data_IF_090810041147
#
_entry.id   IF_090810041147
#
_cell.length_a   1.000
_cell.length_b   1.000
_cell.length_c   1.000
_cell.angle_alpha   90.00
_cell.angle_beta   90.00
_cell.angle_gamma   90.00
#
_symmetry.space_group_name_H-M   'P 1'
#
loop_
_entity.id
_entity.type
_entity.pdbx_description
1 polymer ?
#
# COMPACT_ATOMS: atom_id res chain seq x y z
N UNK A 1 -17.99 7.38 13.73
CA UNK A 1 -16.46 7.03 14.31
C UNK A 1 -16.06 7.57 15.54
N UNK A 2 -15.37 7.19 16.16
CA UNK A 2 -14.24 7.75 17.54
C UNK A 2 -13.60 9.41 17.01
N UNK A 3 -13.33 9.72 15.61
CA UNK A 3 -13.11 10.81 15.35
C UNK A 3 -14.47 11.95 15.44
N UNK A 4 -15.90 11.66 14.45
CA UNK A 4 -16.80 12.02 14.30
C UNK A 4 -17.66 12.67 15.37
N UNK A 5 -17.03 11.68 16.57
CA UNK A 5 -17.76 12.26 17.51
C UNK A 5 -16.96 13.01 18.58
N UNK A 6 -15.85 12.78 18.45
CA UNK A 6 -14.73 14.23 19.56
C UNK A 6 -14.78 15.40 18.56
N UNK A 7 -15.15 15.80 17.47
CA UNK A 7 -15.23 16.73 16.62
C UNK A 7 -16.56 17.21 16.90
N UNK A 8 -17.61 16.23 16.95
CA UNK A 8 -19.21 17.02 17.65
C UNK A 8 -18.89 17.82 18.86
N UNK A 9 -18.19 17.05 19.75
CA UNK A 9 -17.96 17.41 21.13
C UNK A 9 -17.21 18.74 21.72
N UNK A 10 -15.56 18.66 20.66
CA UNK A 10 -15.03 19.81 20.89
C UNK A 10 -14.42 20.64 20.36
N UNK A 11 -15.09 20.68 18.66
CA UNK A 11 -14.59 20.97 18.06
C UNK A 11 -13.03 20.45 17.21
N UNK A 12 -12.52 20.96 15.66
CA UNK A 12 -11.72 20.79 15.04
C UNK A 12 -10.44 21.16 15.74
N UNK A 13 -10.32 22.40 16.22
CA UNK A 13 -9.04 23.36 17.11
C UNK A 13 -8.97 22.41 18.36
N UNK A 14 -9.68 22.36 19.16
CA UNK A 14 -9.43 21.36 20.58
C UNK A 14 -9.12 19.66 19.99
N UNK A 15 -9.70 19.11 18.90
CA UNK A 15 -9.24 18.03 18.78
C UNK A 15 -7.74 17.78 18.41
N UNK A 16 -7.68 18.85 17.08
CA UNK A 16 -6.16 18.65 16.86
C UNK A 16 -5.10 18.60 18.02
N UNK A 17 -5.41 19.91 19.12
CA UNK A 17 -4.50 20.24 20.20
C UNK A 17 -4.55 19.03 21.11
N UNK A 18 -5.31 17.91 21.05
CA UNK A 18 -5.40 16.95 22.46
C UNK A 18 -4.79 15.97 21.79
N UNK A 19 -4.21 15.21 23.21
CA UNK A 19 -3.27 14.17 23.02
C UNK A 19 -4.00 12.74 22.14
N UNK A 20 -3.86 12.56 21.40
CA UNK A 20 -4.35 11.41 20.62
C UNK A 20 -3.92 10.17 20.96
N UNK A 21 -4.51 9.62 22.11
CA UNK A 21 -4.11 8.34 22.69
C UNK A 21 -3.27 6.93 22.04
N UNK A 22 -4.54 6.85 20.77
CA UNK A 22 -4.22 5.34 20.32
C UNK A 22 -3.55 5.93 18.73
N UNK A 23 -2.83 7.01 18.49
CA UNK A 23 -2.07 7.22 17.34
C UNK A 23 -0.69 7.21 17.82
N UNK A 24 0.10 6.48 17.54
CA UNK A 24 1.14 6.02 17.33
C UNK A 24 1.61 6.47 15.82
N UNK A 25 2.95 7.48 15.80
CA UNK A 25 3.62 7.64 15.04
C UNK A 25 4.85 7.15 15.31
N UNK A 26 5.40 6.34 14.00
CA UNK A 26 6.85 6.39 14.41
C UNK A 26 7.76 6.04 12.98
N UNK A 27 8.48 6.88 12.76
CA UNK A 27 9.42 6.57 11.68
C UNK A 27 9.69 5.31 11.13
N UNK A 28 9.69 5.23 10.04
CA UNK A 28 10.16 3.65 9.54
C UNK A 28 10.96 4.08 8.09
N UNK A 29 12.65 3.63 8.54
CA UNK A 29 13.24 4.04 7.14
C UNK A 29 13.54 2.72 6.13
N UNK A 30 12.82 2.89 4.97
CA UNK A 30 13.69 1.62 3.71
C UNK A 30 15.06 1.43 4.00
N UNK A 31 15.60 0.48 4.34
CA UNK A 31 17.18 -0.13 4.42
C UNK A 31 17.72 -0.18 2.74
N UNK A 32 18.72 0.85 2.88
CA UNK A 32 19.64 0.53 1.66
C UNK A 32 20.13 -0.82 1.33
N UNK A 33 19.72 -1.77 0.29
CA UNK A 33 20.12 -0.89 -0.87
C UNK A 33 18.68 -0.46 -1.76
N UNK A 34 17.62 -1.07 -0.70
CA UNK A 34 16.13 -0.63 -1.42
C UNK A 34 15.67 0.78 -1.63
N UNK A 35 15.22 0.90 -2.95
CA UNK A 35 14.77 2.21 -3.12
C UNK A 35 13.07 1.69 -3.59
N UNK A 36 12.53 3.30 -3.58
CA UNK A 36 10.99 3.01 -3.97
C UNK A 36 10.80 3.59 -5.31
N UNK A 37 10.13 2.62 -5.84
CA UNK A 37 9.50 3.14 -7.36
C UNK A 37 8.13 3.05 -7.11
N UNK A 38 7.43 4.30 -8.19
CA UNK A 38 6.14 4.57 -7.91
C UNK A 38 6.00 4.69 -9.73
N UNK A 39 4.98 4.06 -9.98
CA UNK A 39 4.00 3.62 -11.54
C UNK A 39 3.01 3.90 -11.29
N UNK A 40 2.49 5.10 -12.26
CA UNK A 40 1.22 5.57 -12.11
C UNK A 40 0.48 5.05 -13.74
N UNK A 41 -0.87 4.27 -13.68
CA UNK A 41 -1.42 4.06 -14.47
C UNK A 41 -2.49 4.82 -15.50
N UNK A 42 -1.64 6.24 -15.60
CA UNK A 42 -2.58 6.99 -16.25
C UNK A 42 -4.40 7.02 -15.99
N UNK A 43 -4.80 6.55 -14.74
CA UNK A 43 -6.12 6.46 -14.42
C UNK A 43 -6.56 6.64 -13.06
N UNK A 44 -7.29 7.23 -12.45
CA UNK A 44 -7.53 7.56 -11.01
C UNK A 44 -8.18 6.74 -10.71
N UNK A 45 -7.81 6.35 -9.55
CA UNK A 45 -8.97 5.29 -8.50
C UNK A 45 -9.99 6.37 -7.72
N UNK A 46 -11.13 5.63 -7.91
CA UNK A 46 -12.28 6.03 -7.18
C UNK A 46 -12.07 5.08 -5.48
N UNK A 47 -11.24 5.53 -4.40
CA UNK A 47 -11.49 4.74 -3.13
C UNK A 47 -12.54 4.84 -2.22
N UNK A 48 -13.90 5.94 -2.50
CA UNK A 48 -15.44 5.75 -1.98
C UNK A 48 -16.35 4.89 -3.01
N UNK A 49 -15.99 4.79 -3.96
CA UNK A 49 -16.48 3.14 -5.20
C UNK A 49 -15.88 1.95 -4.40
N UNK A 50 -14.69 1.86 -4.19
CA UNK A 50 -14.54 0.86 -4.05
C UNK A 50 -15.23 0.31 -2.45
N UNK A 51 -14.69 1.37 -1.79
CA UNK A 51 -15.59 0.94 -0.15
C UNK A 51 -17.07 1.07 -0.24
N UNK A 52 -17.53 1.64 -1.01
CA UNK A 52 -19.28 1.37 -0.84
C UNK A 52 -19.43 -0.08 -1.77
N UNK A 53 -19.25 -0.05 -2.59
CA UNK A 53 -19.05 -1.29 -2.97
C UNK A 53 -18.98 -2.65 -2.33
N UNK A 54 -17.64 -2.61 -1.41
CA UNK A 54 -17.21 -3.37 -0.54
C UNK A 54 -18.47 -3.21 0.63
N UNK A 55 -18.76 -2.44 1.31
CA UNK A 55 -20.17 -2.24 2.31
C UNK A 55 -21.51 -2.87 1.80
N UNK A 56 -21.73 -2.83 0.59
CA UNK A 56 -22.78 -3.23 0.00
C UNK A 56 -23.18 -4.70 -0.11
N UNK A 57 -21.60 -5.56 -0.11
CA UNK A 57 -21.89 -6.76 -0.09
C UNK A 57 -21.80 -7.53 1.25
N UNK A 58 -20.80 -6.71 2.52
CA UNK A 58 -20.86 -6.90 3.98
C UNK A 58 -22.12 -7.76 4.27
N UNK A 59 -23.04 -7.65 3.55
CA UNK A 59 -24.66 -8.49 4.39
C UNK A 59 -24.84 -9.09 4.61
N UNK A 60 -23.95 -10.18 3.60
CA UNK A 60 -23.82 -11.86 3.93
C UNK A 60 -22.83 -12.55 4.63
N UNK A 61 -22.88 -13.01 5.73
CA UNK A 61 -22.41 -13.71 6.85
C UNK A 61 -20.79 -14.37 6.48
N UNK A 62 -20.92 -14.76 5.41
CA UNK A 62 -19.49 -15.50 4.71
C UNK A 62 -18.63 -14.15 4.03
N UNK A 63 -19.39 -13.39 3.92
CA UNK A 63 -18.22 -12.10 3.43
C UNK A 63 -17.93 -11.51 4.56
N UNK A 64 -18.47 -11.49 5.69
CA UNK A 64 -17.83 -11.07 6.83
C UNK A 64 -16.45 -11.51 7.18
N UNK A 65 -16.88 -13.19 7.29
CA UNK A 65 -15.47 -13.81 7.59
C UNK A 65 -14.72 -13.66 6.85
N UNK A 66 -14.83 -13.26 5.56
CA UNK A 66 -13.75 -13.63 4.40
C UNK A 66 -12.88 -12.03 5.02
N UNK A 67 -13.51 -10.96 4.66
CA UNK A 67 -13.54 -9.75 5.64
C UNK A 67 -12.78 -9.54 6.95
N UNK A 68 -12.57 -10.35 8.31
CA UNK A 68 -11.87 -10.55 9.26
C UNK A 68 -11.11 -11.10 9.14
N UNK A 69 -10.97 -12.29 7.76
CA UNK A 69 -10.08 -12.90 8.08
C UNK A 69 -8.78 -11.81 6.85
N UNK A 70 -9.22 -11.14 6.18
CA UNK A 70 -8.18 -10.62 5.63
C UNK A 70 -7.74 -9.40 6.61
N UNK A 71 -8.50 -8.68 7.01
CA UNK A 71 -8.39 -8.00 8.50
C UNK A 71 -6.73 -8.72 8.90
N UNK A 72 -7.03 -9.66 9.97
CA UNK A 72 -6.10 -10.39 10.49
C UNK A 72 -4.84 -10.59 9.72
N UNK A 73 -4.99 -11.34 8.42
CA UNK A 73 -3.85 -11.47 7.66
C UNK A 73 -2.88 -10.27 7.36
N UNK A 74 -3.85 -9.18 6.93
CA UNK A 74 -2.87 -8.05 6.55
C UNK A 74 -2.32 -7.23 7.68
N UNK A 75 -2.93 -7.15 9.13
CA UNK A 75 -2.28 -6.98 10.15
C UNK A 75 -0.62 -7.44 10.36
N UNK A 76 -0.93 -9.25 10.59
CA UNK A 76 0.21 -9.77 10.77
C UNK A 76 1.54 -9.03 9.52
N UNK A 77 0.81 -9.37 8.36
CA UNK A 77 1.85 -8.80 7.29
C UNK A 77 2.35 -7.79 7.23
N UNK A 78 1.41 -6.59 7.74
CA UNK A 78 2.37 -5.03 8.06
C UNK A 78 3.33 -5.33 9.58
N UNK A 79 2.84 -5.87 10.19
CA UNK A 79 3.43 -5.85 11.70
C UNK A 79 4.55 -6.23 11.45
N UNK A 80 4.89 -7.49 10.27
CA UNK A 80 6.16 -8.27 10.09
C UNK A 80 6.88 -7.37 8.95
N UNK A 81 6.29 -6.64 8.42
CA UNK A 81 6.64 -5.67 7.23
C UNK A 81 8.07 -4.52 8.04
N UNK A 82 6.86 -3.99 9.06
CA UNK A 82 7.27 -2.76 10.27
C UNK A 82 8.42 -3.66 10.85
N UNK A 83 8.30 -5.11 11.49
CA UNK A 83 9.80 -5.33 11.85
C UNK A 83 10.99 -5.48 11.29
N UNK A 84 10.46 -5.93 10.03
CA UNK A 84 11.92 -5.99 8.87
C UNK A 84 12.36 -5.16 8.62
N UNK A 85 12.01 -4.13 8.50
CA UNK A 85 12.67 -2.75 8.00
C UNK A 85 13.18 -2.07 9.48
N UNK A 86 12.66 -2.19 10.64
CA UNK A 86 13.13 -2.06 11.84
C UNK A 86 14.84 -2.64 11.80
N UNK A 87 14.85 -3.79 11.63
CA UNK A 87 15.82 -5.07 11.38
C UNK A 87 16.78 -5.03 10.41
N UNK A 88 16.77 -4.32 9.57
CA UNK A 88 17.34 -4.17 7.85
C UNK A 88 17.05 -5.90 7.54
N UNK A 89 16.18 -6.58 7.42
CA UNK A 89 15.90 -7.54 6.67
C UNK A 89 15.08 -7.46 5.75
N UNK A 90 16.24 -7.33 4.40
CA UNK A 90 15.56 -6.98 3.10
C UNK A 90 14.80 -8.57 2.42
N UNK A 91 15.74 -9.75 2.62
CA UNK A 91 14.16 -10.94 2.47
C UNK A 91 13.34 -10.99 2.76
N UNK A 92 13.08 -10.33 4.36
CA UNK A 92 11.60 -10.22 5.17
C UNK A 92 10.90 -9.27 4.88
N UNK A 93 11.26 -8.00 4.16
CA UNK A 93 10.82 -6.90 3.43
C UNK A 93 10.02 -7.18 2.29
N UNK A 94 11.26 -7.57 1.11
CA UNK A 94 10.41 -8.07 -0.19
C UNK A 94 9.25 -9.35 0.02
N UNK A 95 9.56 -10.50 0.61
CA UNK A 95 8.49 -11.11 1.37
C UNK A 95 7.03 -10.23 2.00
N UNK A 96 7.13 -9.50 2.80
CA UNK A 96 5.96 -8.85 3.19
C UNK A 96 5.45 -8.73 2.24
N UNK A 97 6.09 -7.63 1.32
CA UNK A 97 5.52 -7.06 0.21
C UNK A 97 4.72 -7.99 -0.72
N UNK A 98 5.35 -9.09 -1.20
CA UNK A 98 5.03 -9.93 -2.24
C UNK A 98 3.52 -10.46 -1.41
N UNK A 99 3.79 -10.85 -0.28
CA UNK A 99 2.44 -11.51 0.55
C UNK A 99 1.51 -10.51 0.78
N UNK A 100 1.60 -9.25 0.90
CA UNK A 100 0.33 -8.05 0.71
C UNK A 100 -0.36 -8.03 -0.41
N UNK A 101 0.73 -8.21 -1.44
CA UNK A 101 0.04 -8.07 -3.11
C UNK A 101 -0.93 -9.40 -3.11
N UNK A 102 -0.21 -10.72 -2.67
CA UNK A 102 -0.91 -12.07 -2.78
C UNK A 102 -2.81 -11.80 -1.95
N UNK A 103 -2.71 -11.07 -0.80
CA UNK A 103 -3.55 -11.37 0.54
C UNK A 103 -4.53 -10.35 -0.27
N UNK A 104 -4.33 -8.83 -1.13
CA UNK A 104 -5.07 -8.01 -1.63
C UNK A 104 -5.54 -8.54 -2.95
N UNK A 105 -5.21 -9.35 -3.75
CA UNK A 105 -5.70 -10.64 -5.10
C UNK A 105 -6.61 -11.40 -4.30
N UNK A 106 -5.90 -12.24 -4.23
CA UNK A 106 -7.10 -12.84 -3.33
C UNK A 106 -8.56 -12.29 -2.59
N UNK A 107 -7.89 -10.89 -1.85
CA UNK A 107 -9.50 -10.64 -1.21
C UNK A 107 -10.36 -9.99 -2.16
N UNK A 108 -9.64 -9.80 -3.29
CA UNK A 108 -10.58 -9.39 -4.64
C UNK A 108 -11.32 -10.23 -5.04
N UNK A 109 -10.38 -11.28 -5.27
CA UNK A 109 -11.38 -12.20 -5.88
C UNK A 109 -12.80 -13.16 -5.22
N UNK A 110 -11.94 -12.97 -3.77
CA UNK A 110 -13.51 -13.41 -2.70
C UNK A 110 -14.59 -12.64 -2.52
N UNK A 111 -14.39 -11.35 -2.57
CA UNK A 111 -15.34 -9.91 -2.24
C UNK A 111 -15.67 -9.69 -4.22
N UNK A 112 -15.49 -10.28 -4.98
CA UNK A 112 -15.42 -9.97 -6.58
C UNK A 112 -15.23 -8.47 -6.54
N UNK A 113 -14.13 -8.11 -6.05
CA UNK A 113 -13.60 -6.80 -6.00
C UNK A 113 -12.58 -6.58 -7.16
N UNK A 114 -12.23 -5.06 -7.51
CA UNK A 114 -11.40 -5.23 -8.36
C UNK A 114 -10.03 -4.15 -8.29
N UNK A 115 -9.53 -5.02 -7.38
CA UNK A 115 -8.39 -4.14 -6.57
C UNK A 115 -7.03 -3.72 -7.36
N UNK A 116 -6.77 -5.04 -8.58
CA UNK A 116 -5.94 -5.05 -9.15
C UNK A 116 -5.85 -5.40 -10.31
N UNK A 117 -5.88 -3.93 -10.96
CA UNK A 117 -6.13 -3.46 -12.49
C UNK A 117 -5.46 -4.29 -13.93
N UNK A 118 -5.55 -4.48 -15.12
CA UNK A 118 -4.66 -5.13 -15.60
C UNK A 118 -3.30 -4.42 -15.71
N UNK A 119 -3.32 -2.97 -16.07
CA UNK A 119 -1.93 -2.02 -15.92
C UNK A 119 -1.21 -2.26 -14.21
N UNK A 120 -2.23 -2.64 -13.29
CA UNK A 120 -1.51 -2.57 -12.08
C UNK A 120 -0.88 -4.27 -11.82
N UNK A 121 -1.63 -5.29 -12.49
CA UNK A 121 -1.20 -6.60 -13.11
C UNK A 121 0.03 -6.70 -13.74
N UNK A 122 -0.51 -5.71 -14.73
CA UNK A 122 1.47 -5.40 -16.06
C UNK A 122 2.72 -5.05 -15.05
N UNK A 123 2.57 -3.94 -14.11
CA UNK A 123 3.18 -3.10 -12.88
C UNK A 123 3.96 -4.31 -12.61
N UNK A 124 2.81 -4.81 -11.37
CA UNK A 124 3.44 -5.53 -10.49
C UNK A 124 4.34 -6.98 -10.71
N UNK A 125 3.45 -7.66 -12.31
CA UNK A 125 4.56 -9.15 -13.07
C UNK A 125 6.32 -8.52 -13.70
N UNK A 126 5.95 -7.38 -14.05
CA UNK A 126 7.20 -7.32 -14.76
C UNK A 126 8.37 -6.66 -14.00
N UNK A 127 7.33 -6.22 -12.73
CA UNK A 127 8.96 -6.03 -11.67
C UNK A 127 8.72 -7.11 -10.79
N UNK A 128 8.37 -8.10 -10.52
CA UNK A 128 8.55 -9.35 -10.29
C UNK A 128 9.30 -10.33 -11.35
N UNK A 129 9.18 -10.36 -12.44
CA UNK A 129 10.31 -10.84 -13.22
C UNK A 129 11.77 -9.73 -13.80
N UNK A 130 11.45 -9.19 -12.87
CA UNK A 130 12.95 -8.79 -12.73
C UNK A 130 13.43 -9.02 -11.73
N UNK A 131 13.21 -9.12 -10.29
CA UNK A 131 13.41 -10.25 -9.37
C UNK A 131 13.57 -8.77 -8.32
N UNK A 132 12.31 -7.75 -8.96
CA UNK A 132 12.04 -6.58 -7.46
C UNK A 132 10.70 -7.42 -6.80
N UNK A 133 9.87 -6.79 -6.04
CA UNK A 133 8.55 -6.94 -5.45
C UNK A 133 7.95 -5.78 -5.75
N UNK A 134 6.51 -6.00 -5.76
CA UNK A 134 5.61 -4.80 -6.17
C UNK A 134 4.14 -5.18 -6.00
N UNK A 135 3.28 -4.02 -5.55
CA UNK A 135 1.76 -4.10 -5.23
C UNK A 135 1.37 -2.87 -5.62
N UNK A 136 -0.02 -2.96 -5.53
CA UNK A 136 -1.18 -1.96 -5.94
C UNK A 136 -1.03 -1.19 -5.07
N UNK A 137 -1.25 0.22 -5.26
CA UNK A 137 -0.67 1.64 -3.87
C UNK A 137 -2.05 1.64 -3.52
N UNK A 138 -2.49 1.84 -2.33
CA UNK A 138 -3.67 2.21 -1.88
C UNK A 138 -4.63 1.13 -1.83
N UNK A 139 -6.08 1.88 -2.30
CA UNK A 139 -6.91 0.87 -2.57
C UNK A 139 -6.98 0.13 -3.49
N UNK A 140 -6.23 0.24 -4.80
CA UNK A 140 -6.41 -0.32 -5.71
C UNK A 140 -7.63 -0.13 -6.84
N UNK A 141 -8.16 -0.52 -7.67
CA UNK A 141 -8.46 0.12 -9.03
C UNK A 141 -8.40 0.93 -9.69
N UNK A 142 -6.99 0.79 -9.90
CA UNK A 142 -6.09 1.94 -10.70
C UNK A 142 -5.40 2.77 -9.98
N UNK A 143 -5.05 4.42 -10.43
CA UNK A 143 -3.97 4.86 -9.55
C UNK A 143 -2.64 4.38 -9.78
N UNK A 144 -1.91 4.25 -8.62
CA UNK A 144 -0.53 3.60 -8.45
C UNK A 144 -0.01 2.46 -8.10
N UNK A 145 0.64 2.16 -8.61
CA UNK A 145 1.25 0.97 -8.41
C UNK A 145 2.91 1.41 -7.63
N UNK A 146 3.36 0.62 -6.43
CA UNK A 146 4.81 0.70 -5.86
C UNK A 146 5.60 -0.42 -5.91
N UNK A 147 6.66 -0.43 -6.05
CA UNK A 147 8.21 -1.70 -6.37
C UNK A 147 9.32 -1.08 -5.78
N UNK A 148 9.32 -2.31 -4.70
CA UNK A 148 10.93 -1.82 -4.26
C UNK A 148 12.03 -2.43 -5.21
N UNK A 149 12.87 -2.18 -5.40
CA UNK A 149 14.34 -2.43 -6.25
C UNK A 149 15.21 -2.51 -5.18
N UNK A 150 16.65 -3.10 -5.48
CA UNK A 150 17.98 -3.30 -4.83
C UNK A 150 19.01 -2.68 -5.67
N UNK A 151 18.84 -2.51 -7.15
CA UNK A 151 20.10 -2.06 -8.10
C UNK A 151 19.81 -1.09 -8.92
N UNK A 152 20.09 -0.48 -9.54
CA UNK A 152 20.09 0.64 -10.33
C UNK A 152 19.77 0.47 -11.97
N UNK A 153 20.21 -1.16 -12.10
CA UNK A 153 20.31 -1.68 -13.25
C UNK A 153 18.50 -2.13 -13.38
N UNK A 154 17.92 -2.86 -12.02
CA UNK A 154 17.20 -3.26 -12.19
C UNK A 154 15.89 -2.50 -12.21
N UNK A 155 16.26 -1.03 -11.50
CA UNK A 155 15.21 0.02 -11.49
C UNK A 155 15.16 0.80 -13.12
N UNK A 156 16.27 0.70 -13.78
CA UNK A 156 15.98 1.12 -15.01
C UNK A 156 15.46 0.14 -15.91
N UNK A 157 15.44 -1.06 -16.28
CA UNK A 157 14.73 -2.41 -16.41
C UNK A 157 13.45 -1.75 -16.42
N UNK A 158 12.71 -1.88 -15.25
CA UNK A 158 11.55 -2.02 -14.99
C UNK A 158 10.79 -0.51 -15.19
N UNK A 159 11.51 0.61 -15.52
CA UNK A 159 10.71 2.02 -15.91
C UNK A 159 10.89 1.54 -17.06
N UNK A 160 11.82 1.46 -18.08
CA UNK A 160 11.75 1.31 -19.16
C UNK A 160 10.62 0.07 -20.03
N UNK A 161 10.31 -1.11 -18.89
CA UNK A 161 9.09 -1.83 -19.46
C UNK A 161 7.94 -1.04 -19.00
N UNK A 162 7.71 -0.60 -17.83
CA UNK A 162 6.38 0.31 -17.27
C UNK A 162 5.93 1.64 -18.66
N UNK A 163 7.19 2.04 -18.82
CA UNK A 163 6.78 3.29 -19.59
C UNK A 163 6.29 2.84 -21.81
N UNK A 164 6.50 1.18 -21.66
CA UNK A 164 6.73 0.91 -22.92
C UNK A 164 5.25 0.38 -22.75
N UNK A 165 4.48 -0.11 -22.01
CA UNK A 165 3.34 -0.45 -21.18
C UNK A 165 1.95 0.54 -20.92
N UNK A 166 2.67 1.55 -21.42
CA UNK A 166 2.07 2.94 -20.86
C UNK A 166 1.38 3.52 -19.33
N UNK A 167 2.83 2.69 -18.78
CA UNK A 167 2.67 2.87 -17.20
C UNK A 167 3.59 4.05 -16.69
N UNK A 168 2.88 4.98 -16.28
CA UNK A 168 4.12 6.45 -15.95
C UNK A 168 4.96 6.24 -14.98
N UNK A 169 6.50 6.01 -15.12
CA UNK A 169 7.26 5.92 -13.53
C UNK A 169 7.11 7.60 -13.17
N UNK A 170 7.09 7.43 -11.71
CA UNK A 170 6.74 9.11 -11.23
C UNK A 170 8.71 9.59 -10.26
N UNK A 171 8.80 10.38 -10.56
CA UNK A 171 10.40 10.54 -10.34
C UNK A 171 10.31 11.38 -8.63
N UNK A 172 9.90 10.03 -7.98
CA UNK A 172 9.78 10.40 -6.48
C UNK A 172 10.87 9.61 -5.95
N UNK A 173 10.89 10.58 -4.46
CA UNK A 173 11.62 10.25 -3.53
C UNK A 173 11.39 10.14 -2.05
N UNK A 174 11.48 9.19 -1.60
CA UNK A 174 11.62 8.81 0.36
C UNK A 174 11.89 10.16 1.10
N UNK A 175 10.90 11.12 1.19
CA UNK A 175 11.23 12.14 1.69
C UNK A 175 12.33 11.98 2.96
N UNK A 176 13.88 12.70 3.15
CA UNK A 176 14.45 12.07 4.54
C UNK A 176 13.66 13.41 5.81
N UNK A 177 14.04 13.24 7.05
CA UNK A 177 13.86 14.14 8.43
C UNK A 177 14.54 15.27 8.12
N UNK A 178 13.63 16.03 8.27
CA UNK A 178 14.27 17.27 8.39
C UNK A 178 13.93 17.79 9.62
N UNK A 179 16.00 17.74 10.26
CA UNK A 179 16.63 17.64 12.04
C UNK A 179 15.62 19.04 12.40
N UNK A 180 14.85 19.94 11.15
CA UNK A 180 14.88 21.27 12.09
C UNK A 180 13.51 21.68 12.47
N UNK A 181 12.67 20.76 12.81
CA UNK A 181 11.13 21.15 13.04
C UNK A 181 11.20 19.98 14.25
N UNK A 182 11.18 20.38 15.42
CA UNK A 182 10.44 20.23 16.69
C UNK A 182 10.16 21.66 17.25
#
# INVERSE_FOLDING_TARGET
>A
SWLSEQMSVQGLSNLLASDWKDLQIKQIGLPAPLELLVGWTGSAASTTHLVSHMESKKTQQSKEEIYSQFLNDSKVCVEQLIWACQNRDIPCIKQAVTRNRYLLRKFSEDMSLTIETPLLTELCDSAEANGAVAKSSGAGGGDCGICLVDSQEQKENIQIIWEQAGIFPLPLTIAERNKERI
#
